data_IF_285757521934
#
_entry.id   IF_285757521934
#
_cell.length_a   1.000
_cell.length_b   1.000
_cell.length_c   1.000
_cell.angle_alpha   90.00
_cell.angle_beta   90.00
_cell.angle_gamma   90.00
#
_symmetry.space_group_name_H-M   'P 1'
#
loop_
_entity.id
_entity.type
_entity.pdbx_description
1 polymer ?
#
# COMPACT_ATOMS: atom_id res chain seq x y z
N UNK A 1 2.85 20.99 -2.97
CA UNK A 1 3.65 20.17 -2.14
C UNK A 1 3.35 18.86 -2.50
N UNK A 2 4.68 18.08 -2.78
CA UNK A 2 4.42 16.13 -2.57
C UNK A 2 4.30 15.81 -1.06
N UNK A 3 3.75 15.15 -1.15
CA UNK A 3 3.13 14.60 0.23
C UNK A 3 4.57 13.31 0.62
N UNK A 4 5.10 13.70 2.04
CA UNK A 4 6.45 12.99 2.35
C UNK A 4 6.13 11.52 3.16
N UNK A 5 7.08 10.74 2.79
CA UNK A 5 6.79 9.57 3.80
C UNK A 5 6.23 9.69 5.20
N UNK A 6 6.47 10.56 6.07
CA UNK A 6 6.17 11.44 7.27
C UNK A 6 4.66 11.28 7.38
N UNK A 7 4.19 12.18 6.36
CA UNK A 7 2.82 12.48 6.05
C UNK A 7 1.88 11.36 6.33
N UNK A 8 2.85 10.51 5.22
CA UNK A 8 1.56 8.86 5.11
C UNK A 8 1.74 8.19 6.44
N UNK A 9 3.06 8.32 7.05
CA UNK A 9 2.80 7.35 8.63
C UNK A 9 2.34 8.01 9.64
N UNK A 10 2.19 9.42 9.66
CA UNK A 10 1.02 9.77 10.19
C UNK A 10 -0.29 9.28 10.04
N UNK A 11 -0.59 9.63 8.84
CA UNK A 11 -1.94 9.58 8.24
C UNK A 11 -2.60 7.86 8.98
N UNK A 12 -1.60 7.12 8.43
CA UNK A 12 -1.84 5.31 8.78
C UNK A 12 -1.89 5.31 10.50
N UNK A 13 -0.95 5.82 11.21
CA UNK A 13 -1.30 5.77 12.88
C UNK A 13 -2.31 6.73 13.10
N UNK A 14 -2.64 7.71 12.97
CA UNK A 14 -4.19 8.12 13.26
C UNK A 14 -5.21 7.62 12.55
N UNK A 15 -5.34 6.93 11.47
CA UNK A 15 -5.94 5.79 11.32
C UNK A 15 -6.50 4.04 12.12
N UNK A 16 -5.25 4.32 13.20
CA UNK A 16 -4.90 2.95 14.37
C UNK A 16 -4.21 1.30 13.36
N UNK A 17 -3.47 2.11 12.09
CA UNK A 17 -2.61 1.01 11.42
C UNK A 17 -2.15 1.06 12.46
N UNK A 18 -1.51 -0.19 12.42
CA UNK A 18 -0.16 -0.69 13.59
C UNK A 18 0.97 -1.03 12.71
N UNK A 19 2.20 -0.25 13.22
CA UNK A 19 3.29 -0.67 12.59
C UNK A 19 4.02 -2.04 12.80
N UNK A 20 4.55 -2.99 12.06
CA UNK A 20 5.02 -4.12 13.01
C UNK A 20 6.62 -4.09 12.79
N UNK A 21 7.45 -3.61 11.51
CA UNK A 21 8.60 -3.35 10.92
C UNK A 21 8.84 -2.35 9.93
N UNK A 22 10.48 -1.93 10.28
CA UNK A 22 10.59 -1.14 9.17
C UNK A 22 11.77 -1.88 8.72
N UNK A 23 12.16 -1.86 7.38
CA UNK A 23 13.26 -2.88 6.68
C UNK A 23 13.53 -2.22 5.63
N UNK A 24 14.84 -1.72 5.50
CA UNK A 24 14.97 -1.25 3.52
C UNK A 24 13.90 -0.46 3.05
N UNK A 25 13.88 0.79 4.09
CA UNK A 25 12.90 1.80 3.37
C UNK A 25 11.05 1.14 3.02
N UNK A 26 11.30 -0.23 3.81
CA UNK A 26 9.51 -0.60 3.41
C UNK A 26 9.39 -0.92 5.03
N UNK A 27 8.57 0.28 5.23
CA UNK A 27 7.44 -0.24 6.14
C UNK A 27 5.86 -1.13 6.24
N UNK A 28 5.71 -2.11 7.15
CA UNK A 28 4.63 -2.79 7.23
C UNK A 28 3.83 -2.00 8.06
N UNK A 29 2.47 -2.55 7.43
CA UNK A 29 1.23 -1.67 8.76
C UNK A 29 0.47 -2.71 8.37
N UNK A 30 -0.51 -2.79 9.74
CA UNK A 30 -1.91 -3.65 9.91
C UNK A 30 -2.68 -2.75 9.34
N UNK A 31 -3.85 -3.44 9.03
CA UNK A 31 -5.16 -2.32 8.94
C UNK A 31 -6.07 -2.85 10.69
N UNK A 32 -6.51 -1.69 11.06
CA UNK A 32 -7.01 -2.16 12.61
C UNK A 32 -8.42 -2.56 12.48
N UNK A 33 -7.96 -3.86 13.65
CA UNK A 33 -8.92 -4.76 13.75
C UNK A 33 -8.86 -5.66 12.71
N UNK A 34 -8.14 -5.71 11.70
CA UNK A 34 -7.93 -6.93 10.97
C UNK A 34 -6.41 -7.22 10.28
N UNK A 35 -6.42 -8.41 9.82
CA UNK A 35 -4.95 -9.08 9.67
C UNK A 35 -4.86 -9.59 7.94
N UNK A 36 -4.72 -7.99 7.67
CA UNK A 36 -4.35 -7.10 6.33
C UNK A 36 -3.78 -6.53 6.87
N UNK A 37 -2.33 -6.69 5.64
CA UNK A 37 -1.01 -5.88 5.57
C UNK A 37 -1.34 -4.89 4.20
N UNK A 38 -0.60 -3.75 4.66
CA UNK A 38 -0.44 -2.81 3.85
C UNK A 38 1.04 -2.56 4.10
N UNK A 39 1.88 -2.32 2.65
CA UNK A 39 3.15 -1.65 2.81
C UNK A 39 3.16 -0.65 2.61
N UNK A 40 4.21 0.53 3.18
CA UNK A 40 4.60 1.45 2.83
C UNK A 40 5.85 1.70 2.06
N UNK A 41 6.37 2.17 0.95
CA UNK A 41 7.87 1.54 0.37
C UNK A 41 7.77 3.07 0.06
N UNK A 42 9.35 3.77 0.47
CA UNK A 42 10.27 4.78 -0.11
C UNK A 42 10.63 4.25 -1.41
N UNK A 43 10.12 4.99 -2.48
CA UNK A 43 10.66 4.34 -3.94
C UNK A 43 11.26 5.85 -4.29
N UNK A 44 12.53 6.05 -4.22
CA UNK A 44 13.05 7.20 -4.53
C UNK A 44 13.23 8.14 -4.13
N UNK A 45 12.11 8.56 -3.80
CA UNK A 45 11.61 9.89 -3.25
C UNK A 45 9.86 9.97 -3.08
N UNK A 46 9.97 9.28 -3.56
CA UNK A 46 7.96 9.06 -3.65
C UNK A 46 6.91 8.04 -2.72
N UNK A 47 6.62 8.15 -1.54
CA UNK A 47 5.56 7.27 -0.54
C UNK A 47 4.56 6.26 -1.79
N UNK A 48 4.90 4.78 -1.69
CA UNK A 48 3.78 4.46 -2.20
C UNK A 48 2.86 3.49 -0.94
N UNK A 49 1.87 3.26 -1.18
CA UNK A 49 1.16 2.17 -0.19
C UNK A 49 0.67 1.04 -1.22
N UNK A 50 1.38 -0.34 -0.99
CA UNK A 50 0.84 -1.39 -1.47
C UNK A 50 0.51 -2.33 -0.91
N UNK A 51 -0.60 -2.40 -1.77
CA UNK A 51 -1.50 -3.96 -0.87
C UNK A 51 -1.98 -5.18 -2.22
N UNK A 52 -2.04 -6.18 -1.31
CA UNK A 52 -2.00 -7.56 -1.94
C UNK A 52 -2.40 -7.29 -3.47
N UNK A 53 -1.97 -8.46 -3.61
CA UNK A 53 -2.45 -8.50 -5.28
C UNK A 53 -4.06 -8.79 -5.68
N UNK A 54 -4.53 -9.68 -4.71
CA UNK A 54 -6.18 -9.96 -4.40
C UNK A 54 -7.11 -9.03 -4.43
N UNK A 55 -6.90 -7.95 -4.13
CA UNK A 55 -7.34 -6.75 -4.72
C UNK A 55 -7.58 -6.18 -5.82
N UNK A 56 -7.04 -7.01 -6.83
CA UNK A 56 -6.64 -6.28 -8.19
C UNK A 56 -7.94 -5.99 -8.97
N UNK A 57 -9.23 -6.52 -8.50
CA UNK A 57 -10.80 -6.39 -8.89
C UNK A 57 -11.27 -5.47 -8.59
N UNK A 58 -10.59 -4.16 -7.34
CA UNK A 58 -10.97 -3.23 -6.59
C UNK A 58 -10.00 -1.83 -6.81
N UNK A 59 -8.59 -2.21 -7.91
CA UNK A 59 -7.80 -1.65 -8.37
C UNK A 59 -8.48 -0.17 -9.20
N UNK A 60 -9.44 -0.26 -10.37
CA UNK A 60 -9.95 0.83 -10.88
C UNK A 60 -10.82 1.22 -10.08
N UNK A 61 -11.74 0.67 -9.33
CA UNK A 61 -12.35 1.43 -7.61
C UNK A 61 -11.56 2.50 -7.29
N UNK A 62 -10.88 2.27 -6.28
CA UNK A 62 -9.37 2.67 -5.67
C UNK A 62 -9.07 4.03 -6.67
N UNK A 63 -8.71 3.61 -7.34
CA UNK A 63 -7.78 4.82 -8.53
C UNK A 63 -8.92 5.74 -8.63
N UNK A 64 -10.66 5.91 -8.33
CA UNK A 64 -11.36 6.69 -8.78
C UNK A 64 -11.52 7.30 -7.61
N UNK A 65 -10.48 7.28 -6.26
CA UNK A 65 -10.82 8.00 -4.96
C UNK A 65 -9.58 9.47 -5.56
N UNK A 66 -10.66 11.05 -4.83
CA UNK A 66 -9.50 12.16 -5.71
C UNK A 66 -8.20 12.18 -5.20
N UNK A 67 -7.13 12.32 -5.64
CA UNK A 67 -6.04 12.21 -5.42
C UNK A 67 -5.01 10.87 -5.45
N UNK A 68 -5.73 10.03 -6.14
CA UNK A 68 -5.07 8.37 -5.83
C UNK A 68 -4.49 7.45 -7.40
N UNK A 69 -3.54 7.51 -7.72
CA UNK A 69 -2.61 7.04 -8.77
C UNK A 69 -2.16 5.96 -8.55
N UNK A 70 -2.97 4.63 -8.87
CA UNK A 70 -2.51 3.56 -9.19
C UNK A 70 -1.42 3.61 -10.46
N UNK A 71 -0.26 2.63 -9.77
CA UNK A 71 0.81 2.23 -10.89
C UNK A 71 0.48 0.60 -11.93
N UNK A 72 0.15 0.97 -12.80
CA UNK A 72 -0.38 -0.08 -13.89
C UNK A 72 0.48 -1.60 -13.90
N UNK A 73 1.89 -1.36 -13.35
CA UNK A 73 2.34 -2.73 -13.43
C UNK A 73 2.41 -3.09 -11.54
N UNK A 74 2.45 -4.22 -11.35
CA UNK A 74 2.89 -4.72 -9.77
C UNK A 74 4.59 -4.82 -9.66
N UNK A 75 4.33 -4.02 -8.25
CA UNK A 75 4.95 -3.87 -7.43
C UNK A 75 5.97 -4.80 -6.69
N UNK A 76 6.92 -4.94 -6.95
CA UNK A 76 8.31 -6.21 -6.76
C UNK A 76 8.94 -5.56 -5.56
N UNK A 77 9.04 -6.27 -4.39
CA UNK A 77 9.75 -5.92 -3.20
C UNK A 77 10.05 -7.02 -2.23
N UNK A 78 11.36 -7.92 -1.97
CA UNK A 78 11.56 -8.71 -1.40
C UNK A 78 11.05 -8.78 0.19
N UNK A 79 11.14 -7.45 1.24
CA UNK A 79 10.41 -7.27 2.30
C UNK A 79 9.04 -7.01 2.49
N UNK A 80 8.43 -7.45 1.29
CA UNK A 80 6.54 -7.77 1.46
C UNK A 80 6.40 -9.05 1.51
N UNK A 81 6.94 -9.78 3.07
CA UNK A 81 7.02 -10.97 3.12
C UNK A 81 5.50 -11.66 2.95
N UNK A 82 4.76 -10.69 3.79
CA UNK A 82 2.90 -11.35 3.70
C UNK A 82 2.47 -11.44 2.21
N UNK A 83 2.71 -11.03 1.05
CA UNK A 83 2.23 -10.72 0.24
C UNK A 83 2.81 -12.13 -0.83
N UNK A 84 2.11 -13.00 -1.92
CA UNK A 84 2.57 -13.68 -2.60
C UNK A 84 3.79 -13.56 -3.60
N UNK A 85 4.14 -14.42 -4.08
CA UNK A 85 5.35 -14.51 -4.90
C UNK A 85 5.20 -14.57 -6.39
N UNK A 86 5.35 -13.75 -7.21
CA UNK A 86 5.78 -14.23 -8.95
C UNK A 86 7.15 -13.91 -9.46
N UNK A 87 6.93 -14.57 -10.42
CA UNK A 87 8.03 -14.48 -11.27
C UNK A 87 8.03 -13.31 -12.26
N UNK A 88 8.72 -12.16 -12.09
CA UNK A 88 8.94 -10.94 -12.75
C UNK A 88 9.80 -10.81 -14.11
N UNK A 89 10.66 -11.07 -13.83
CA UNK A 89 11.72 -10.96 -15.02
C UNK A 89 13.14 -11.80 -15.36
N UNK A 90 13.05 -12.71 -13.88
CA UNK A 90 14.48 -13.55 -13.63
C UNK A 90 14.09 -15.19 -13.12
N UNK A 91 14.61 -15.69 -12.85
CA UNK A 91 14.62 -17.15 -12.36
C UNK A 91 13.58 -17.45 -10.59
N UNK A 92 14.59 -16.32 -10.37
CA UNK A 92 13.56 -16.01 -9.01
C UNK A 92 12.21 -15.73 -8.50
N UNK A 93 11.04 -16.15 -7.80
CA UNK A 93 10.11 -15.52 -7.58
C UNK A 93 10.01 -13.80 -6.77
N UNK A 94 9.79 -13.27 -6.63
CA UNK A 94 9.63 -12.19 -5.46
C UNK A 94 8.62 -11.78 -4.94
N UNK A 95 8.40 -10.95 -3.56
CA UNK A 95 7.12 -10.74 -3.55
C UNK A 95 6.18 -9.36 -4.26
N UNK A 96 5.28 -9.35 -4.58
CA UNK A 96 4.40 -8.20 -5.17
C UNK A 96 3.30 -7.95 -4.89
N UNK A 97 2.45 -6.99 -5.45
CA UNK A 97 1.58 -6.16 -5.11
C UNK A 97 1.32 -4.92 -5.64
N UNK A 98 0.16 -4.43 -5.38
CA UNK A 98 -0.33 -2.87 -6.26
C UNK A 98 -0.14 -1.70 -5.50
N UNK A 99 0.95 -1.05 -6.05
CA UNK A 99 1.47 0.34 -5.57
C UNK A 99 0.13 1.49 -6.10
N UNK A 100 0.06 2.29 -4.93
CA UNK A 100 -0.81 3.39 -5.48
C UNK A 100 0.17 4.30 -4.41
N UNK A 101 -0.13 5.55 -5.01
CA UNK A 101 0.51 7.01 -4.98
C UNK A 101 -0.61 7.77 -4.31
N UNK A 102 -0.50 8.89 -3.78
CA UNK A 102 -1.13 9.96 -3.26
C UNK A 102 -0.78 11.13 -3.85
N UNK A 103 -1.44 12.44 -3.64
CA UNK A 103 -1.47 13.86 -3.62
C UNK A 103 -1.15 14.31 -2.48
N UNK A 104 -2.07 13.80 -1.46
CA UNK A 104 -1.85 14.74 -0.05
C UNK A 104 -2.45 13.10 0.80
N UNK A 105 -2.67 14.11 2.31
CA UNK A 105 -2.81 12.93 3.21
C UNK A 105 -4.44 12.64 3.42
N UNK A 106 -5.49 13.63 2.88
CA UNK A 106 -6.79 13.20 2.54
C UNK A 106 -6.90 12.33 1.50
N UNK A 107 -6.18 12.23 0.77
CA UNK A 107 -6.16 10.85 -0.23
C UNK A 107 -5.77 9.85 -0.10
N UNK A 108 -4.82 9.62 1.00
CA UNK A 108 -4.66 8.62 1.92
C UNK A 108 -5.24 7.75 2.83
N UNK A 109 -5.85 9.16 3.84
CA UNK A 109 -7.70 8.52 4.45
C UNK A 109 -8.77 8.23 4.01
N UNK A 110 -8.89 8.85 2.81
CA UNK A 110 -9.80 8.10 2.00
C UNK A 110 -9.43 6.60 1.23
N UNK A 111 -8.71 6.50 1.09
CA UNK A 111 -7.71 5.18 0.20
C UNK A 111 -8.15 3.82 1.40
N UNK A 112 -7.21 4.36 2.58
CA UNK A 112 -7.26 2.95 3.62
C UNK A 112 -8.63 3.06 4.19
N UNK A 113 -9.73 4.16 4.41
CA UNK A 113 -10.86 3.93 4.94
C UNK A 113 -11.79 3.17 3.90
N UNK A 114 -11.46 3.20 2.50
CA UNK A 114 -12.12 2.49 1.27
C UNK A 114 -11.88 0.49 1.38
N UNK A 115 -10.43 0.85 1.43
CA UNK A 115 -9.50 -0.58 1.82
C UNK A 115 -9.98 -1.23 3.06
N UNK A 116 -10.28 -0.68 4.10
CA UNK A 116 -10.94 -1.38 5.31
C UNK A 116 -12.62 -1.76 5.14
N UNK A 117 -12.75 -1.28 4.48
CA UNK A 117 -14.51 -1.87 3.92
C UNK A 117 -14.51 -2.73 2.80
N UNK A 118 -13.95 -2.72 1.97
CA UNK A 118 -13.84 -4.04 0.67
C UNK A 118 -13.35 -4.70 1.73
N UNK A 119 -12.29 -5.22 2.96
CA UNK A 119 -11.89 -6.37 3.35
C UNK A 119 -13.07 -6.53 4.37
N UNK A 120 -13.66 -5.82 5.24
CA UNK A 120 -14.88 -6.57 6.21
C UNK A 120 -16.03 -6.45 5.41
N UNK A 121 -15.77 -7.02 3.90
CA UNK A 121 -16.89 -7.52 3.00
C UNK A 121 -17.91 -6.94 1.81
N UNK A 122 -17.70 -5.17 1.87
CA UNK A 122 -18.64 -4.47 0.95
C UNK A 122 -19.75 -4.71 1.63
#
# INVERSE_FOLDING_TARGET
>A
MSLTHEQVVQTMTKMLCRSNFNIKNVTEFMLPELKEAVYLHLDAKTPLLIIRPAFEVFSGELATINGVHAKYDYHHNAQMTRFPTRRNKGVSEVHYGLAFKFDDQDAVEAFISRLIEIVKGG
#
